data_IF_574279711702
#
_entry.id   IF_574279711702
#
_cell.length_a   1.000
_cell.length_b   1.000
_cell.length_c   1.000
_cell.angle_alpha   90.00
_cell.angle_beta   90.00
_cell.angle_gamma   90.00
#
_symmetry.space_group_name_H-M   'P 1'
#
loop_
_entity.id
_entity.type
_entity.pdbx_description
1 polymer ?
#
# COMPACT_ATOMS: atom_id res chain seq x y z
N UNK A 1 -22.19 -10.13 21.46
CA UNK A 1 -20.87 -9.53 20.96
C UNK A 1 -21.33 -9.19 19.40
N UNK A 2 -21.21 -7.75 19.34
CA UNK A 2 -21.18 -6.99 18.25
C UNK A 2 -19.60 -6.93 17.13
N UNK A 3 -19.73 -7.72 16.18
CA UNK A 3 -18.44 -8.26 15.78
C UNK A 3 -17.53 -6.90 14.87
N UNK A 4 -18.59 -6.00 14.64
CA UNK A 4 -17.75 -4.67 14.15
C UNK A 4 -18.06 -5.12 12.26
N UNK A 5 -18.77 -6.27 12.49
CA UNK A 5 -18.54 -6.87 10.82
C UNK A 5 -20.05 -6.44 10.02
N UNK A 6 -19.61 -5.61 8.98
CA UNK A 6 -21.40 -5.81 8.17
C UNK A 6 -22.34 -6.75 8.30
N UNK A 7 -23.50 -6.62 7.93
CA UNK A 7 -24.04 -7.50 8.09
C UNK A 7 -24.03 -8.96 6.71
N UNK A 8 -23.77 -8.58 5.32
CA UNK A 8 -23.12 -8.57 4.46
C UNK A 8 -21.23 -9.90 4.93
N UNK A 9 -20.77 -9.09 5.55
CA UNK A 9 -19.85 -10.27 5.85
C UNK A 9 -20.05 -11.22 6.81
N UNK A 10 -21.04 -11.21 7.90
CA UNK A 10 -21.81 -11.76 8.52
C UNK A 10 -22.37 -12.79 8.26
N UNK A 11 -23.33 -12.77 6.52
CA UNK A 11 -23.92 -14.06 5.64
C UNK A 11 -22.60 -14.64 5.46
N UNK A 12 -21.85 -13.76 4.57
CA UNK A 12 -20.49 -14.30 3.80
C UNK A 12 -19.74 -15.53 4.57
N UNK A 13 -19.52 -15.57 5.81
CA UNK A 13 -19.26 -16.20 6.54
C UNK A 13 -19.90 -17.37 7.07
N UNK A 14 -21.44 -17.27 7.21
CA UNK A 14 -22.10 -18.11 7.27
C UNK A 14 -22.11 -19.62 6.55
N UNK A 15 -21.97 -18.43 5.41
CA UNK A 15 -22.32 -19.31 3.90
C UNK A 15 -20.93 -20.20 3.86
N UNK A 16 -19.80 -19.24 4.12
CA UNK A 16 -18.35 -20.49 3.88
C UNK A 16 -18.28 -21.27 4.99
N UNK A 17 -18.39 -21.18 6.26
CA UNK A 17 -18.78 -22.47 7.40
C UNK A 17 -20.28 -23.59 6.61
N UNK A 18 -21.07 -23.03 6.33
CA UNK A 18 -22.55 -24.05 5.79
C UNK A 18 -21.94 -24.77 4.85
N UNK A 19 -20.98 -24.19 3.67
CA UNK A 19 -20.67 -25.03 2.53
C UNK A 19 -19.61 -26.11 3.17
N UNK A 20 -18.89 -25.96 4.36
CA UNK A 20 -17.73 -26.60 4.61
C UNK A 20 -16.48 -26.32 4.23
N UNK A 21 -16.42 -24.67 3.98
CA UNK A 21 -15.01 -24.74 3.59
C UNK A 21 -14.11 -24.24 4.67
N UNK A 22 -14.78 -23.78 5.76
CA UNK A 22 -14.40 -23.73 7.27
C UNK A 22 -14.82 -24.37 8.40
N UNK A 23 -14.07 -25.19 9.30
CA UNK A 23 -14.94 -26.14 9.89
C UNK A 23 -15.74 -24.95 11.39
N UNK A 24 -15.46 -24.03 11.41
CA UNK A 24 -16.11 -23.31 12.60
C UNK A 24 -15.60 -21.64 11.76
N UNK A 25 -16.93 -20.72 12.49
CA UNK A 25 -16.78 -18.89 12.22
C UNK A 25 -15.35 -18.50 12.74
N UNK A 26 -14.79 -19.16 13.98
CA UNK A 26 -13.36 -18.47 14.35
C UNK A 26 -12.29 -19.10 13.91
N UNK A 27 -12.31 -20.65 13.09
CA UNK A 27 -11.31 -20.28 11.96
C UNK A 27 -11.48 -19.78 10.85
N UNK A 28 -12.58 -19.48 10.25
CA UNK A 28 -12.21 -18.58 9.52
C UNK A 28 -12.08 -17.23 9.41
N UNK A 29 -12.69 -16.93 10.76
CA UNK A 29 -11.91 -15.52 11.06
C UNK A 29 -10.35 -15.64 11.19
N UNK A 30 -10.08 -16.68 12.09
CA UNK A 30 -8.50 -16.48 12.21
C UNK A 30 -7.59 -16.59 10.41
N UNK A 31 -7.97 -17.23 9.80
CA UNK A 31 -7.86 -17.21 8.83
C UNK A 31 -7.71 -16.58 7.53
N UNK A 32 -9.08 -15.43 8.15
CA UNK A 32 -8.58 -13.79 7.25
C UNK A 32 -7.98 -13.04 8.12
N UNK A 33 -7.62 -13.12 9.07
CA UNK A 33 -6.63 -12.17 10.32
C UNK A 33 -5.03 -12.52 9.67
N UNK A 34 -5.29 -14.00 9.63
CA UNK A 34 -4.00 -14.57 8.38
C UNK A 34 -3.55 -13.70 7.53
N UNK A 35 -4.41 -14.02 6.22
CA UNK A 35 -4.46 -13.59 4.60
C UNK A 35 -3.93 -12.00 5.36
N UNK A 36 -4.84 -11.63 6.08
CA UNK A 36 -4.59 -9.87 6.05
C UNK A 36 -2.67 -9.16 6.24
N UNK A 37 -2.47 -9.98 7.32
CA UNK A 37 -1.15 -10.14 8.13
C UNK A 37 -0.19 -10.62 6.61
N UNK A 38 -0.35 -11.55 6.36
CA UNK A 38 0.53 -11.77 5.12
C UNK A 38 0.61 -10.77 3.74
N UNK A 39 -0.80 -10.33 3.61
CA UNK A 39 -0.80 -9.16 2.69
C UNK A 39 -0.26 -7.46 3.27
N UNK A 40 -0.11 -7.37 4.92
CA UNK A 40 0.65 -6.23 5.11
C UNK A 40 1.77 -6.62 5.03
N UNK A 41 1.97 -7.60 5.51
CA UNK A 41 4.11 -7.89 5.36
C UNK A 41 4.31 -7.65 4.18
N UNK A 42 3.59 -7.98 2.53
CA UNK A 42 4.08 -7.89 1.72
C UNK A 42 3.82 -6.25 1.22
N UNK A 43 3.17 -5.68 1.99
CA UNK A 43 3.35 -3.95 1.41
C UNK A 43 4.29 -3.37 2.36
N UNK A 44 4.54 -3.77 3.55
CA UNK A 44 5.48 -2.98 4.40
C UNK A 44 7.13 -3.17 3.83
N UNK A 45 7.07 -4.72 3.42
CA UNK A 45 8.56 -5.39 2.77
C UNK A 45 8.47 -4.16 1.77
N UNK A 46 7.75 -4.08 0.33
CA UNK A 46 7.53 -4.28 -0.93
C UNK A 46 7.90 -2.05 -0.66
N UNK A 47 7.43 -1.37 0.29
CA UNK A 47 7.73 0.08 0.42
C UNK A 47 8.84 0.60 0.94
N UNK A 48 9.71 0.65 0.21
CA UNK A 48 11.27 1.24 0.09
C UNK A 48 11.06 2.21 1.61
N UNK A 49 9.78 3.30 0.68
CA UNK A 49 9.32 4.64 1.91
C UNK A 49 9.51 4.74 3.04
N UNK A 50 9.06 3.22 3.41
CA UNK A 50 8.67 3.03 5.03
C UNK A 50 9.97 2.72 5.53
N UNK A 51 11.15 1.99 4.42
CA UNK A 51 12.45 1.38 5.10
C UNK A 51 13.51 2.54 5.40
N UNK A 52 13.19 3.73 4.08
CA UNK A 52 14.48 5.02 4.37
C UNK A 52 13.81 5.25 5.94
N UNK A 53 15.49 5.72 6.86
CA UNK A 53 14.93 6.49 8.02
C UNK A 53 14.75 8.16 7.23
N UNK A 54 14.37 9.21 7.98
CA UNK A 54 14.51 10.89 7.81
C UNK A 54 15.98 10.85 7.27
N UNK A 55 16.80 10.33 8.34
CA UNK A 55 17.93 10.96 7.80
C UNK A 55 18.75 10.34 6.32
N UNK A 56 18.16 8.92 5.87
CA UNK A 56 19.21 8.76 4.49
C UNK A 56 18.24 9.16 3.39
N UNK A 57 17.20 10.08 3.63
CA UNK A 57 16.63 10.98 2.88
C UNK A 57 16.59 12.17 2.31
N UNK A 58 17.06 12.76 3.40
CA UNK A 58 17.49 13.92 3.74
C UNK A 58 19.23 13.86 2.90
N UNK A 59 20.07 13.03 2.89
CA UNK A 59 21.36 12.73 2.23
C UNK A 59 21.10 12.40 1.13
N UNK A 60 20.39 11.79 0.59
CA UNK A 60 19.74 11.51 -0.87
C UNK A 60 19.38 12.91 -1.66
N UNK A 61 18.43 13.41 -1.29
CA UNK A 61 18.08 14.56 -1.51
C UNK A 61 19.30 15.44 -1.74
N UNK A 62 20.17 16.43 -0.41
CA UNK A 62 21.59 16.75 -0.64
C UNK A 62 22.63 16.21 -1.49
N UNK A 63 22.83 15.29 -1.92
CA UNK A 63 23.31 14.41 -3.05
C UNK A 63 22.82 14.57 -4.42
N UNK A 64 21.25 14.41 -4.29
CA UNK A 64 20.76 15.02 -5.72
C UNK A 64 21.18 16.40 -6.07
N UNK A 65 20.84 17.50 -5.44
CA UNK A 65 21.06 18.80 -5.71
C UNK A 65 22.32 19.34 -5.25
N UNK A 66 23.52 18.36 -5.05
CA UNK A 66 24.45 18.62 -5.11
C UNK A 66 25.13 18.68 -6.49
N UNK A 67 24.35 17.53 -7.03
CA UNK A 67 25.07 16.83 -8.18
C UNK A 67 24.21 17.57 -9.85
N UNK A 68 22.82 18.14 -9.18
CA UNK A 68 22.43 19.31 -10.58
C UNK A 68 23.34 20.19 -10.44
N UNK A 69 23.62 20.39 -11.64
CA UNK A 69 24.08 21.62 -12.10
C UNK A 69 22.35 22.21 -13.02
N UNK A 70 22.27 23.66 -12.18
CA UNK A 70 21.28 24.28 -13.25
C UNK A 70 21.71 23.94 -14.62
N UNK A 71 20.31 23.88 -15.35
CA UNK A 71 20.48 23.93 -16.74
C UNK A 71 19.84 25.16 -17.27
N UNK A 72 21.03 25.98 -17.14
CA UNK A 72 20.71 27.14 -18.10
C UNK A 72 20.11 27.57 -19.22
N UNK A 73 20.21 26.58 -19.89
CA UNK A 73 19.33 26.56 -20.97
C UNK A 73 17.68 27.00 -20.97
N UNK A 74 17.58 28.08 -21.38
CA UNK A 74 16.18 28.58 -21.97
C UNK A 74 15.39 27.77 -22.69
N UNK A 75 14.64 26.50 -22.07
CA UNK A 75 13.50 25.99 -22.76
C UNK A 75 12.72 27.04 -23.94
N UNK A 76 13.05 27.65 -25.18
CA UNK A 76 12.11 28.39 -25.87
C UNK A 76 10.82 28.14 -25.59
N UNK A 77 9.72 28.27 -24.80
CA UNK A 77 8.49 27.82 -25.07
C UNK A 77 7.78 28.15 -26.01
N UNK A 78 8.19 27.78 -27.23
CA UNK A 78 7.33 28.90 -28.45
C UNK A 78 6.55 27.63 -29.08
N UNK A 79 5.50 27.06 -28.13
CA UNK A 79 4.64 26.26 -28.13
C UNK A 79 3.32 27.23 -28.77
N UNK A 80 3.19 28.46 -28.71
CA UNK A 80 2.24 29.49 -29.44
C UNK A 80 2.08 29.82 -30.65
N UNK A 81 2.63 28.82 -31.64
CA UNK A 81 2.47 29.01 -33.24
C UNK A 81 1.68 27.23 -33.78
N UNK A 82 0.86 27.51 -33.34
CA UNK A 82 -0.21 25.96 -34.20
C UNK A 82 -1.42 26.83 -33.65
N UNK A 83 -1.55 28.09 -34.84
CA UNK A 83 -3.37 28.41 -35.03
C UNK A 83 -3.53 28.31 -36.67
#
# INVERSE_FOLDING_TARGET
MVTGLTSDNERFLEQAVATGVFPSREDALNQAVQALREKTKVVVDKNPAMKQSTEEWIKDIKEWADSHRPVHTFVDDSRESIY
#
